data_IF_781819888556
#
_entry.id   IF_781819888556
#
_cell.length_a   1.000
_cell.length_b   1.000
_cell.length_c   1.000
_cell.angle_alpha   90.00
_cell.angle_beta   90.00
_cell.angle_gamma   90.00
#
_symmetry.space_group_name_H-M   'P 1'
#
loop_
_entity.id
_entity.type
_entity.pdbx_description
1 polymer ?
#
# COMPACT_ATOMS: atom_id res chain seq x y z
N UNK A 1 18.18 14.65 28.80
CA UNK A 1 18.53 15.32 27.14
C UNK A 1 17.75 14.41 26.27
N UNK A 2 16.63 14.69 25.93
CA UNK A 2 15.29 13.96 25.41
C UNK A 2 15.79 12.57 24.59
N UNK A 3 15.55 10.95 24.93
CA UNK A 3 15.35 10.12 24.05
C UNK A 3 14.05 10.22 23.38
N UNK A 4 13.54 11.33 23.13
CA UNK A 4 12.02 11.32 22.31
C UNK A 4 12.25 11.57 20.93
N UNK A 5 13.29 11.42 20.21
CA UNK A 5 13.55 11.90 19.11
C UNK A 5 13.79 10.16 18.58
N UNK A 6 14.27 8.88 19.25
CA UNK A 6 14.91 7.78 18.67
C UNK A 6 13.78 6.96 18.61
N UNK A 7 12.83 7.05 19.35
CA UNK A 7 11.59 5.99 19.12
C UNK A 7 10.35 6.47 17.60
N UNK A 8 11.09 7.56 17.15
CA UNK A 8 10.36 7.80 15.84
C UNK A 8 11.14 7.65 14.82
N UNK A 9 9.84 7.13 13.84
CA UNK A 9 10.06 7.25 12.24
C UNK A 9 9.81 8.77 12.10
N UNK A 10 10.68 9.57 11.60
CA UNK A 10 10.22 10.64 10.71
C UNK A 10 10.53 10.55 9.17
N UNK A 11 9.51 11.56 9.07
CA UNK A 11 9.17 11.76 7.37
C UNK A 11 9.58 13.34 6.57
N UNK A 12 10.12 13.52 5.98
CA UNK A 12 10.53 14.65 5.98
C UNK A 12 9.32 15.41 4.41
N UNK A 13 8.96 16.47 4.51
CA UNK A 13 8.23 17.45 3.63
C UNK A 13 9.61 17.93 2.64
N UNK A 14 9.18 17.20 1.47
CA UNK A 14 10.35 18.19 0.01
C UNK A 14 9.71 18.71 -0.44
N UNK A 15 7.98 18.85 -0.68
CA UNK A 15 7.48 20.27 -1.15
C UNK A 15 6.05 19.84 -1.02
N UNK A 16 5.41 21.32 -0.81
CA UNK A 16 3.77 21.45 -0.73
C UNK A 16 3.33 22.42 -1.92
N UNK A 17 2.11 21.80 -2.45
CA UNK A 17 1.62 22.32 -2.80
C UNK A 17 0.66 23.01 -2.86
N UNK A 18 0.80 24.58 -2.75
CA UNK A 18 -0.02 25.63 -1.91
C UNK A 18 -1.51 25.70 -2.62
N UNK A 19 -1.81 25.52 -3.45
CA UNK A 19 -3.18 25.33 -4.39
C UNK A 19 -3.97 24.22 -4.04
N UNK A 20 -2.99 23.13 -3.46
CA UNK A 20 -3.85 21.89 -3.12
C UNK A 20 -3.57 20.96 -1.78
N UNK A 21 -3.01 21.48 -1.30
CA UNK A 21 -2.32 21.03 -0.10
C UNK A 21 -1.58 19.79 -0.03
N UNK A 22 -1.58 19.40 -1.49
CA UNK A 22 -0.76 17.97 -1.69
C UNK A 22 0.67 18.29 -1.20
N UNK A 23 1.41 17.35 -0.63
CA UNK A 23 3.00 17.37 -0.74
C UNK A 23 3.40 15.96 -0.65
N UNK A 24 4.67 16.49 -0.89
CA UNK A 24 5.25 14.85 -0.90
C UNK A 24 6.35 14.62 -0.11
N UNK A 25 6.64 13.85 0.55
CA UNK A 25 7.07 12.76 1.79
C UNK A 25 8.09 12.43 1.68
N UNK A 26 9.46 12.51 2.25
CA UNK A 26 10.25 11.38 2.02
C UNK A 26 10.51 10.66 3.18
N UNK A 27 10.89 9.07 3.20
CA UNK A 27 11.69 8.38 4.25
C UNK A 27 12.99 8.55 4.16
N UNK A 28 13.47 8.61 5.05
CA UNK A 28 14.49 8.09 5.33
C UNK A 28 15.16 6.68 5.48
N UNK A 29 16.37 6.49 4.55
CA UNK A 29 16.89 5.14 4.15
C UNK A 29 17.07 4.01 5.13
N UNK A 30 17.68 4.90 6.61
CA UNK A 30 16.97 4.09 7.77
C UNK A 30 15.83 3.49 8.20
N UNK A 31 14.97 4.09 7.40
CA UNK A 31 13.49 3.52 7.86
C UNK A 31 12.47 2.50 6.80
N UNK A 32 13.13 2.68 5.87
CA UNK A 32 12.61 2.15 4.68
C UNK A 32 11.90 0.81 5.30
N UNK A 33 13.08 0.04 5.30
CA UNK A 33 13.16 -1.72 5.91
C UNK A 33 11.57 -1.68 6.50
N UNK A 34 11.61 -0.74 7.62
CA UNK A 34 10.37 -0.88 8.49
C UNK A 34 8.70 -0.79 7.58
N UNK A 35 8.63 0.19 6.60
CA UNK A 35 7.92 -0.20 5.63
C UNK A 35 7.82 -1.44 5.03
N UNK A 36 8.70 -1.87 4.58
CA UNK A 36 8.74 -3.04 3.28
C UNK A 36 8.45 -4.38 4.13
N UNK A 37 9.02 -4.42 5.92
CA UNK A 37 8.57 -4.92 6.97
C UNK A 37 7.15 -5.00 6.34
N UNK A 38 6.57 -3.99 7.27
CA UNK A 38 5.17 -4.38 7.15
C UNK A 38 4.16 -4.84 5.92
N UNK A 39 4.82 -4.38 4.81
CA UNK A 39 3.84 -4.92 3.35
C UNK A 39 4.37 -6.47 3.31
N UNK A 40 5.69 -6.78 3.66
CA UNK A 40 6.41 -8.06 3.05
C UNK A 40 5.45 -8.94 4.05
N UNK A 41 4.94 -8.57 5.30
CA UNK A 41 4.70 -9.55 6.25
C UNK A 41 2.93 -9.94 6.28
N UNK A 42 2.23 -9.04 4.90
CA UNK A 42 1.18 -9.37 4.46
C UNK A 42 1.23 -10.14 3.04
N UNK A 43 2.64 -10.14 2.24
CA UNK A 43 2.40 -11.08 1.40
C UNK A 43 2.82 -9.61 0.08
N UNK A 44 2.45 -8.13 0.35
CA UNK A 44 2.08 -7.20 -0.34
C UNK A 44 3.56 -6.80 -0.22
N UNK A 45 3.97 -6.07 -1.53
CA UNK A 45 5.10 -5.24 -2.39
C UNK A 45 4.63 -3.72 -2.51
N UNK A 46 5.38 -3.01 -0.91
CA UNK A 46 5.15 -1.76 -0.99
C UNK A 46 4.39 -0.49 -2.06
N UNK A 47 5.29 -0.91 -3.24
CA UNK A 47 5.15 0.23 -4.32
C UNK A 47 3.82 -0.29 -5.08
N UNK A 48 2.99 -0.90 -4.34
CA UNK A 48 2.02 -1.33 -5.46
C UNK A 48 0.81 -0.46 -4.52
N UNK A 49 1.27 -0.20 -3.56
CA UNK A 49 -0.15 0.34 -2.26
C UNK A 49 0.12 1.69 -2.30
N UNK A 50 1.49 2.24 -1.80
CA UNK A 50 2.01 3.88 -1.55
C UNK A 50 1.70 4.43 -2.98
N UNK A 51 1.15 5.62 -2.55
CA UNK A 51 0.63 6.65 -3.37
C UNK A 51 1.74 7.20 -3.96
N UNK A 52 1.63 7.40 -5.10
CA UNK A 52 3.38 7.70 -6.18
C UNK A 52 4.37 7.30 -5.64
N UNK A 53 4.18 6.53 -5.41
CA UNK A 53 6.00 5.67 -4.97
C UNK A 53 6.86 5.79 -5.95
N UNK A 54 7.95 6.78 -5.20
CA UNK A 54 9.12 7.39 -6.14
C UNK A 54 10.71 6.63 -5.19
N UNK A 55 11.77 6.41 -6.38
CA UNK A 55 12.48 6.50 -5.03
C UNK A 55 13.59 7.47 -5.60
N UNK A 56 14.32 8.71 -5.04
CA UNK A 56 14.60 10.06 -5.32
C UNK A 56 16.25 9.73 -5.67
N UNK A 57 16.64 10.95 -6.48
CA UNK A 57 18.37 11.01 -6.38
C UNK A 57 19.08 10.53 -5.58
N UNK A 58 18.73 10.88 -4.17
CA UNK A 58 19.26 10.59 -3.16
C UNK A 58 19.03 9.12 -2.56
N UNK A 59 18.02 8.51 -3.45
CA UNK A 59 17.77 7.03 -2.78
C UNK A 59 17.25 7.34 -1.37
N UNK A 60 16.09 8.09 -1.67
CA UNK A 60 15.28 8.05 -0.69
C UNK A 60 13.63 7.70 -1.38
N UNK A 61 12.99 7.04 -0.49
CA UNK A 61 11.57 6.55 -0.53
C UNK A 61 10.84 8.06 -1.24
N UNK A 62 9.74 8.13 -1.50
CA UNK A 62 9.38 9.14 -1.73
C UNK A 62 7.74 8.87 -1.71
N UNK A 63 6.66 9.49 -1.38
CA UNK A 63 5.04 9.44 -1.81
C UNK A 63 4.47 10.83 -1.76
N UNK A 64 3.68 10.76 -2.28
CA UNK A 64 2.33 12.06 -2.32
C UNK A 64 1.31 11.62 -1.36
N UNK A 65 0.89 12.94 -0.26
CA UNK A 65 -0.08 13.07 0.85
C UNK A 65 -1.23 14.16 0.80
N UNK A 66 -2.34 14.29 0.86
CA UNK A 66 -3.04 15.42 0.96
C UNK A 66 -3.08 15.74 2.33
N UNK A 67 -4.58 16.73 2.91
CA UNK A 67 -4.41 16.89 4.30
C UNK A 67 -6.37 16.48 4.23
N UNK A 68 -6.11 16.77 5.12
CA UNK A 68 -8.05 16.22 6.17
C UNK A 68 -8.37 14.45 6.07
N UNK A 69 -7.30 13.69 6.36
CA UNK A 69 -7.32 11.94 6.76
C UNK A 69 -5.83 11.59 7.78
N UNK A 70 -5.61 10.54 7.75
CA UNK A 70 -4.31 10.28 8.42
C UNK A 70 -3.40 9.61 7.19
N UNK A 71 -2.71 10.22 6.75
CA UNK A 71 -1.70 10.26 5.36
C UNK A 71 -0.96 9.15 5.70
N UNK A 72 -0.56 8.59 6.68
CA UNK A 72 -0.03 7.59 7.07
C UNK A 72 -0.54 6.36 6.45
N UNK A 73 -2.01 6.57 7.15
CA UNK A 73 -2.67 5.04 7.05
C UNK A 73 -2.75 5.33 5.46
N UNK A 74 -3.37 6.12 4.34
CA UNK A 74 -4.34 5.96 3.22
C UNK A 74 -3.44 6.33 2.39
N UNK A 75 -1.84 7.20 2.37
CA UNK A 75 -1.17 7.10 1.54
C UNK A 75 0.29 6.20 1.58
N UNK A 76 0.82 6.30 2.56
CA UNK A 76 1.87 5.01 3.05
C UNK A 76 1.57 3.54 3.30
N UNK A 77 0.56 3.38 3.91
CA UNK A 77 0.11 2.17 4.42
C UNK A 77 -1.10 1.46 3.54
N UNK A 78 -1.44 2.35 2.47
CA UNK A 78 -2.87 1.43 1.72
C UNK A 78 -4.09 1.25 2.38
N UNK A 79 -4.07 2.13 3.63
CA UNK A 79 -4.96 1.98 4.52
C UNK A 79 -6.30 3.44 3.69
N UNK A 80 -7.44 3.58 4.63
CA UNK A 80 -8.50 4.18 4.34
C UNK A 80 -8.64 5.84 4.96
N UNK A 81 -7.44 6.51 5.16
CA UNK A 81 -7.63 7.70 6.18
C UNK A 81 -8.21 7.43 7.28
N UNK A 82 -8.63 6.44 7.95
CA UNK A 82 -9.09 6.02 9.41
C UNK A 82 -7.83 6.01 10.64
N UNK A 83 -7.16 6.00 10.10
CA UNK A 83 -5.70 5.95 11.24
C UNK A 83 -5.27 4.13 11.91
N UNK A 84 -6.23 3.58 11.09
CA UNK A 84 -6.45 2.26 11.74
C UNK A 84 -5.08 1.71 11.30
N UNK A 85 -4.24 1.38 9.98
CA UNK A 85 -2.76 0.73 9.87
C UNK A 85 -2.20 2.00 10.13
N UNK A 86 -2.23 2.84 10.42
CA UNK A 86 -1.12 4.08 10.92
C UNK A 86 -0.74 3.22 12.58
N UNK A 87 -2.09 3.01 13.59
CA UNK A 87 -1.95 2.66 14.92
C UNK A 87 -1.11 1.26 14.74
N UNK A 88 -1.40 0.67 13.60
CA UNK A 88 -1.06 -0.85 13.58
C UNK A 88 0.50 -0.89 13.62
N UNK A 89 1.10 -0.21 12.49
CA UNK A 89 1.96 -0.11 12.18
C UNK A 89 2.93 0.64 13.26
N UNK A 90 2.71 1.41 14.16
CA UNK A 90 3.12 1.97 15.21
C UNK A 90 3.60 0.81 16.47
N UNK A 91 2.65 -0.18 16.77
CA UNK A 91 2.59 -1.19 17.08
C UNK A 91 3.32 -2.12 16.83
N UNK A 92 3.43 -2.64 15.79
CA UNK A 92 3.82 -3.61 14.88
C UNK A 92 5.89 -3.57 15.19
N UNK A 93 5.85 -2.07 14.75
CA UNK A 93 7.31 -1.29 14.71
C UNK A 93 7.90 -0.75 16.09
N UNK A 94 7.12 -0.58 16.68
CA UNK A 94 7.23 -0.07 18.00
C UNK A 94 7.98 1.90 17.81
N UNK A 95 6.79 2.03 16.64
CA UNK A 95 8.14 3.41 16.17
C UNK A 95 6.72 4.26 16.19
N UNK A 96 6.55 5.65 16.57
CA UNK A 96 5.78 6.63 16.19
C UNK A 96 6.37 7.67 14.70
N UNK A 97 5.11 7.98 13.99
CA UNK A 97 5.66 8.31 12.89
C UNK A 97 4.96 9.77 12.96
N UNK A 98 6.16 10.67 12.94
CA UNK A 98 5.99 11.99 12.64
C UNK A 98 6.86 12.31 11.35
N UNK A 99 5.69 13.59 10.39
CA UNK A 99 6.78 14.75 9.52
C UNK A 99 6.95 15.77 9.72
N UNK A 100 7.95 16.42 8.87
CA UNK A 100 7.67 17.84 9.24
C UNK A 100 8.55 18.25 8.03
N UNK A 101 8.31 19.57 7.42
CA UNK A 101 8.91 20.61 6.60
C UNK A 101 10.79 20.97 7.41
N UNK A 102 10.88 20.26 7.99
CA UNK A 102 12.81 20.38 8.80
C UNK A 102 13.90 19.45 8.44
N UNK A 103 14.48 19.97 8.34
CA UNK A 103 15.69 19.08 7.87
C UNK A 103 15.63 17.68 9.49
N UNK A 104 16.18 16.95 8.37
CA UNK A 104 16.43 15.39 9.34
C UNK A 104 17.20 15.74 10.31
N UNK A 105 16.64 15.48 11.59
CA UNK A 105 17.25 15.49 12.70
C UNK A 105 19.23 15.48 12.93
N UNK A 106 19.72 16.17 13.55
CA UNK A 106 20.82 15.48 13.30
C UNK A 106 21.29 14.65 13.92
N UNK A 107 22.49 13.99 12.81
CA UNK A 107 22.71 12.56 13.07
C UNK A 107 22.06 11.24 13.18
N UNK A 108 20.81 11.92 12.39
CA UNK A 108 19.43 10.91 12.23
C UNK A 108 20.32 10.21 10.76
N UNK A 109 19.93 8.23 11.56
CA UNK A 109 20.52 7.62 10.47
C UNK A 109 22.14 7.42 10.67
N UNK A 110 22.70 7.75 11.77
CA UNK A 110 24.21 7.56 11.91
C UNK A 110 24.23 6.80 13.40
N UNK A 111 23.54 6.96 14.03
CA UNK A 111 22.61 6.04 15.55
C UNK A 111 23.22 4.70 15.24
N UNK A 112 24.23 4.13 16.04
CA UNK A 112 24.65 2.49 16.31
C UNK A 112 23.19 1.91 16.59
N UNK A 113 23.32 0.81 15.69
CA UNK A 113 21.70 0.07 15.88
C UNK A 113 21.32 -0.54 16.93
N UNK A 114 20.68 0.81 17.78
CA UNK A 114 19.93 0.64 18.79
C UNK A 114 18.57 0.47 18.67
N UNK A 115 17.94 -0.26 19.22
CA UNK A 115 16.64 -1.00 19.74
C UNK A 115 15.85 -0.79 18.91
N UNK A 116 15.53 -1.23 17.51
CA UNK A 116 14.00 -0.96 16.85
C UNK A 116 14.26 -0.93 15.59
N UNK A 117 15.62 -1.26 14.82
CA UNK A 117 15.77 -1.42 13.41
C UNK A 117 15.81 -2.49 12.88
N UNK A 118 15.43 -2.50 11.57
CA UNK A 118 15.17 -4.24 11.24
C UNK A 118 16.86 -4.64 10.88
N UNK A 119 16.88 -6.17 11.63
CA UNK A 119 18.33 -6.65 11.96
C UNK A 119 18.72 -7.00 10.02
N UNK A 120 20.34 -6.76 9.97
CA UNK A 120 21.08 -6.94 8.60
C UNK A 120 20.73 -8.22 8.08
N UNK A 121 20.10 -9.33 9.14
CA UNK A 121 19.51 -10.73 8.41
C UNK A 121 17.95 -10.74 7.78
N UNK A 122 17.66 -9.85 8.49
CA UNK A 122 15.99 -8.94 8.27
C UNK A 122 16.32 -8.33 6.64
N UNK A 123 16.87 -7.44 6.52
CA UNK A 123 17.00 -6.85 5.79
C UNK A 123 17.57 -7.31 4.42
N UNK A 124 18.28 -8.46 4.71
CA UNK A 124 18.46 -9.46 3.46
C UNK A 124 17.34 -10.22 3.12
N UNK A 125 16.48 -10.70 4.03
CA UNK A 125 15.01 -11.26 3.65
C UNK A 125 14.46 -10.35 2.65
N UNK A 126 14.18 -9.08 3.38
CA UNK A 126 13.35 -8.32 2.87
C UNK A 126 13.99 -8.00 1.45
N UNK A 127 14.83 -7.88 0.64
CA UNK A 127 15.56 -7.52 -0.49
C UNK A 127 15.34 -8.69 -1.10
N UNK A 128 15.74 -10.40 -0.68
CA UNK A 128 15.03 -11.08 -1.63
C UNK A 128 13.73 -11.38 -1.30
N UNK A 129 12.72 -10.57 -0.76
CA UNK A 129 11.27 -11.00 -1.05
C UNK A 129 10.68 -9.55 -2.02
N UNK A 130 11.34 -8.45 -1.59
CA UNK A 130 11.30 -7.13 -2.69
C UNK A 130 11.70 -8.29 -4.36
N UNK A 131 12.65 -8.25 -5.18
CA UNK A 131 13.11 -9.12 -5.94
C UNK A 131 11.95 -10.10 -6.10
N UNK A 132 11.75 -11.35 -5.25
CA UNK A 132 10.50 -12.28 -5.31
C UNK A 132 9.02 -12.07 -5.94
N UNK A 133 9.00 -10.93 -5.70
CA UNK A 133 7.54 -9.75 -5.74
C UNK A 133 7.74 -9.57 -6.87
N UNK A 134 8.90 -8.38 -7.09
CA UNK A 134 8.86 -7.57 -8.79
C UNK A 134 9.33 -8.61 -9.79
N UNK A 135 9.89 -10.10 -9.40
CA UNK A 135 10.20 -11.14 -10.62
C UNK A 135 8.74 -11.46 -11.01
N UNK A 136 7.26 -11.28 -9.98
CA UNK A 136 6.18 -11.83 -9.95
C UNK A 136 5.18 -10.55 -10.98
N UNK A 137 5.68 -9.50 -10.71
CA UNK A 137 5.03 -8.39 -11.69
C UNK A 137 5.67 -7.90 -13.32
N UNK A 138 6.60 -8.82 -13.20
CA UNK A 138 7.52 -8.84 -14.69
C UNK A 138 7.25 -10.15 -15.45
N UNK A 139 6.91 -11.20 -14.78
CA UNK A 139 6.44 -11.98 -15.40
C UNK A 139 5.03 -11.81 -15.86
N UNK A 140 5.11 -11.47 -17.44
CA UNK A 140 4.03 -11.37 -18.39
C UNK A 140 3.24 -12.71 -18.56
N UNK A 141 1.55 -12.74 -18.11
CA UNK A 141 1.17 -13.66 -18.10
C UNK A 141 1.32 -14.62 -19.39
N UNK A 142 2.31 -15.76 -18.92
CA UNK A 142 2.30 -16.68 -20.08
C UNK A 142 0.66 -17.50 -20.27
N UNK A 143 0.43 -16.84 -21.42
CA UNK A 143 -1.06 -17.06 -22.05
C UNK A 143 -1.01 -18.98 -22.37
N UNK A 144 -1.01 -19.27 -21.27
CA UNK A 144 -1.31 -20.86 -21.40
C UNK A 144 -2.27 -20.83 -22.90
N UNK A 145 -2.17 -21.58 -23.66
CA UNK A 145 -2.89 -21.84 -24.56
C UNK A 145 -3.58 -23.01 -23.87
N UNK A 146 -4.67 -22.98 -23.42
CA UNK A 146 -6.05 -24.07 -22.77
C UNK A 146 -6.54 -24.46 -24.16
N UNK A 147 -6.63 -24.74 -25.21
CA UNK A 147 -7.52 -25.62 -26.31
C UNK A 147 -8.02 -26.27 -25.09
N UNK A 148 -9.78 -25.68 -25.31
CA UNK A 148 -10.99 -26.72 -25.53
C UNK A 148 -12.32 -25.94 -25.99
N UNK A 149 -13.18 -26.37 -27.32
CA UNK A 149 -13.59 -25.52 -27.96
C UNK A 149 -15.31 -25.21 -26.69
N UNK A 150 -15.90 -23.97 -27.39
CA UNK A 150 -17.07 -23.89 -27.19
C UNK A 150 -17.48 -22.63 -27.79
N UNK A 151 -18.01 -22.80 -29.48
CA UNK A 151 -18.72 -21.96 -30.27
C UNK A 151 -19.31 -20.96 -29.65
N UNK A 152 -19.31 -19.97 -29.13
CA UNK A 152 -20.85 -18.81 -28.90
C UNK A 152 -21.07 -18.23 -30.32
N UNK A 153 -22.08 -18.93 -31.11
CA UNK A 153 -22.92 -18.66 -31.92
C UNK A 153 -23.90 -17.05 -31.33
N UNK A 154 -23.60 -16.10 -32.12
CA UNK A 154 -24.35 -15.30 -31.86
C UNK A 154 -25.52 -14.76 -33.06
N UNK A 155 -26.42 -15.06 -33.01
CA UNK A 155 -27.37 -14.87 -33.81
C UNK A 155 -28.53 -15.50 -33.81
N UNK A 156 -29.32 -16.35 -33.11
CA UNK A 156 -31.07 -15.81 -33.56
C UNK A 156 -31.89 -15.18 -32.76
N UNK A 157 -32.63 -14.25 -33.17
CA UNK A 157 -33.55 -13.18 -32.68
C UNK A 157 -35.11 -13.78 -33.05
N UNK A 158 -35.84 -14.64 -32.08
CA UNK A 158 -37.12 -14.98 -32.31
C UNK A 158 -37.67 -14.79 -30.72
N UNK A 159 -38.41 -13.83 -30.53
CA UNK A 159 -39.66 -13.94 -29.88
C UNK A 159 -40.75 -13.49 -30.25
N UNK A 160 -41.99 -13.68 -29.83
CA UNK A 160 -42.53 -14.74 -28.86
C UNK A 160 -43.60 -16.00 -29.26
N UNK A 161 -43.76 -16.45 -28.11
CA UNK A 161 -45.51 -17.10 -28.08
C UNK A 161 -45.71 -17.25 -26.80
N UNK A 162 -46.80 -16.44 -26.32
CA UNK A 162 -47.91 -16.42 -25.48
C UNK A 162 -48.67 -17.47 -25.23
N UNK A 163 -48.80 -18.46 -24.14
CA UNK A 163 -49.74 -18.64 -23.65
C UNK A 163 -49.89 -19.32 -22.25
N UNK A 164 -50.89 -18.48 -21.22
CA UNK A 164 -52.71 -19.03 -21.12
C UNK A 164 -52.24 -19.35 -19.38
N UNK A 165 -52.82 -18.33 -18.56
CA UNK A 165 -52.75 -18.98 -17.08
C UNK A 165 -53.92 -20.05 -17.06
N UNK A 166 -53.64 -21.23 -15.64
CA UNK A 166 -54.95 -22.16 -15.50
C UNK A 166 -55.39 -21.51 -14.25
N UNK A 167 -57.06 -21.71 -14.67
CA UNK A 167 -58.21 -21.14 -13.97
C UNK A 167 -58.09 -21.73 -12.51
N UNK A 168 -58.76 -20.47 -11.59
CA UNK A 168 -58.48 -21.53 -10.33
C UNK A 168 -60.46 -20.98 -9.47
N UNK A 169 -61.39 -21.69 -9.22
CA UNK A 169 -62.39 -22.28 -8.80
C UNK A 169 -62.48 -23.34 -8.27
N UNK A 170 -63.64 -23.56 -7.23
CA UNK A 170 -64.60 -22.71 -6.45
C UNK A 170 -65.05 -23.06 -5.17
N UNK A 171 -65.11 -21.96 -4.17
CA UNK A 171 -65.94 -21.90 -2.98
C UNK A 171 -66.25 -20.28 -2.31
N UNK A 172 -67.76 -19.57 -2.65
CA UNK A 172 -68.89 -20.31 -1.67
C UNK A 172 -68.70 -19.85 -0.41
N UNK A 173 -69.09 -18.86 0.28
CA UNK A 173 -70.04 -18.43 1.52
C UNK A 173 -70.05 -17.15 1.14
#
# INVERSE_FOLDING_TARGET
>A
MDDYWRDRMHLKILRENPMTGVRTFAIHRKDWPLVEKFYHDRGLNPADHIRDHRVNSAGQHTFKGGLGYDVIDADLLGGTGDGRLHREFERDTGRYVKYSDRSWPRGYGQEAAARGGVSEGEKARLRDMDKALGTARSAKPASQQAGTATSHNPNNVVKPAVRSTPTAAPGLA
#
